data_IF_511701596568
#
_entry.id   IF_511701596568
#
_cell.length_a   1.000
_cell.length_b   1.000
_cell.length_c   1.000
_cell.angle_alpha   90.00
_cell.angle_beta   90.00
_cell.angle_gamma   90.00
#
_symmetry.space_group_name_H-M   'P 1'
#
loop_
_entity.id
_entity.type
_entity.pdbx_description
1 polymer ?
#
# COMPACT_ATOMS: atom_id res chain seq x y z
N UNK A 1 9.18 39.22 7.63
CA UNK A 1 9.06 38.09 8.34
C UNK A 1 9.07 37.07 7.64
N UNK A 2 10.03 36.89 6.38
CA UNK A 2 10.37 35.21 5.21
C UNK A 2 11.49 34.96 6.19
N UNK A 3 12.14 35.39 6.72
CA UNK A 3 13.44 35.09 7.31
C UNK A 3 14.13 33.77 7.74
N UNK A 4 12.95 33.10 8.54
CA UNK A 4 13.47 31.88 9.48
C UNK A 4 13.37 30.75 9.13
N UNK A 5 12.19 30.52 8.25
CA UNK A 5 11.87 29.20 7.99
C UNK A 5 12.86 28.69 6.84
N UNK A 6 12.65 29.80 5.80
CA UNK A 6 14.18 29.72 4.35
C UNK A 6 15.26 29.11 4.94
N UNK A 7 15.71 29.92 5.91
CA UNK A 7 16.62 29.21 6.50
C UNK A 7 17.28 27.33 6.88
N UNK A 8 16.13 27.38 7.60
CA UNK A 8 15.95 25.46 8.22
C UNK A 8 15.61 25.06 7.00
N UNK A 9 15.24 25.41 5.80
CA UNK A 9 15.19 23.96 4.54
C UNK A 9 16.59 24.52 3.63
N UNK A 10 17.85 25.17 4.26
CA UNK A 10 18.81 25.19 3.34
C UNK A 10 19.60 23.57 3.53
N UNK A 11 19.87 22.72 2.95
CA UNK A 11 20.85 21.48 2.83
C UNK A 11 19.65 20.65 3.49
N UNK A 12 18.35 20.68 2.89
CA UNK A 12 17.92 19.73 3.91
C UNK A 12 17.92 18.99 1.82
N UNK A 13 17.32 17.16 2.51
CA UNK A 13 16.86 15.89 1.59
C UNK A 13 15.57 16.65 1.15
N UNK A 14 14.95 16.77 -0.05
CA UNK A 14 13.73 17.21 -0.72
C UNK A 14 13.60 16.05 -1.49
N UNK A 15 12.22 15.55 -2.19
CA UNK A 15 11.84 14.76 -2.47
C UNK A 15 10.16 15.38 -2.96
N UNK A 16 10.01 14.92 -4.26
CA UNK A 16 8.91 15.14 -5.02
C UNK A 16 7.61 14.44 -5.50
N UNK A 17 6.44 14.24 -5.49
CA UNK A 17 5.69 13.11 -6.11
C UNK A 17 5.26 12.45 -4.90
N UNK A 18 3.57 12.40 -4.82
CA UNK A 18 3.19 11.58 -4.22
C UNK A 18 3.58 10.26 -3.18
N UNK A 19 4.12 9.08 -3.96
CA UNK A 19 4.39 8.00 -3.56
C UNK A 19 6.06 8.09 -3.11
N UNK A 20 6.95 8.87 -3.66
CA UNK A 20 8.15 9.21 -2.82
C UNK A 20 8.07 9.90 -1.93
N UNK A 21 7.02 10.78 -1.68
CA UNK A 21 6.85 12.05 -0.21
C UNK A 21 6.32 10.83 0.59
N UNK A 22 5.72 9.95 0.41
CA UNK A 22 4.92 9.11 1.31
C UNK A 22 5.55 8.29 2.09
N UNK A 23 6.81 7.61 0.91
CA UNK A 23 7.78 6.89 1.42
C UNK A 23 8.70 7.51 2.43
N UNK A 24 9.13 8.69 1.94
CA UNK A 24 9.84 9.27 3.10
C UNK A 24 9.70 9.90 4.36
N UNK A 25 8.55 10.53 4.38
CA UNK A 25 7.81 10.42 5.34
C UNK A 25 7.53 9.21 6.74
N UNK A 26 7.20 8.12 5.81
CA UNK A 26 7.20 7.03 6.58
C UNK A 26 8.31 6.46 7.40
N UNK A 27 8.88 6.38 6.58
CA UNK A 27 10.63 6.25 7.13
C UNK A 27 11.14 6.86 7.69
N UNK A 28 11.02 8.21 8.10
CA UNK A 28 10.96 9.39 8.71
C UNK A 28 10.71 9.14 9.54
N UNK A 29 9.22 8.85 10.23
CA UNK A 29 8.48 8.62 11.58
C UNK A 29 9.16 7.64 11.86
N UNK A 30 8.91 6.41 11.31
CA UNK A 30 9.73 5.09 11.72
C UNK A 30 11.17 5.19 12.43
N UNK A 31 11.89 5.92 11.55
CA UNK A 31 13.67 6.81 12.16
C UNK A 31 13.59 7.18 13.41
N UNK A 32 12.24 7.74 13.81
CA UNK A 32 12.24 9.01 14.94
C UNK A 32 11.60 8.51 15.81
N UNK A 33 10.60 6.87 15.80
CA UNK A 33 9.89 6.27 16.54
C UNK A 33 8.80 6.84 17.02
N UNK A 34 7.64 7.38 15.62
CA UNK A 34 6.76 8.27 16.02
C UNK A 34 5.50 7.28 15.09
N UNK A 35 4.47 7.18 15.47
CA UNK A 35 3.35 7.04 14.21
C UNK A 35 3.63 6.85 12.92
N UNK A 36 3.44 5.96 11.84
CA UNK A 36 3.39 6.07 10.73
C UNK A 36 2.07 6.83 10.24
N UNK A 37 1.34 7.06 10.73
CA UNK A 37 0.09 7.50 10.39
C UNK A 37 -0.55 8.79 10.80
N UNK A 38 0.91 9.50 11.46
CA UNK A 38 0.75 10.45 12.36
C UNK A 38 0.31 11.87 11.08
N UNK A 39 0.89 11.84 10.19
CA UNK A 39 0.91 12.70 8.84
C UNK A 39 0.17 12.57 7.42
N UNK A 40 -0.50 13.48 7.08
CA UNK A 40 -1.25 13.17 5.73
C UNK A 40 -0.86 12.31 4.83
N UNK A 41 -1.37 11.19 4.47
CA UNK A 41 -0.72 10.12 3.30
C UNK A 41 -1.35 9.85 2.01
N UNK A 42 -1.86 11.28 1.13
CA UNK A 42 -2.30 11.27 0.46
C UNK A 42 -1.81 12.73 -0.51
N UNK A 43 -2.22 12.33 -1.75
CA UNK A 43 -1.64 13.92 -2.38
C UNK A 43 -0.50 14.49 -2.03
N UNK A 44 0.34 14.33 -1.75
CA UNK A 44 1.65 15.13 -0.93
C UNK A 44 2.61 14.87 -2.12
N UNK A 45 3.06 16.70 -2.38
CA UNK A 45 3.65 17.39 -3.50
C UNK A 45 5.44 17.31 -3.06
N UNK A 46 5.71 17.37 -1.99
CA UNK A 46 6.56 17.91 -1.92
C UNK A 46 7.64 17.60 -0.26
N UNK A 47 8.16 16.65 -0.13
CA UNK A 47 8.50 16.45 1.35
C UNK A 47 10.08 16.89 1.85
N UNK A 48 9.92 18.08 2.34
CA UNK A 48 11.76 18.02 3.00
C UNK A 48 12.18 17.45 4.46
N UNK A 49 13.22 17.31 5.05
CA UNK A 49 13.77 17.10 5.62
C UNK A 49 15.01 17.63 6.17
N UNK A 50 15.71 18.38 7.03
CA UNK A 50 16.99 18.52 7.09
C UNK A 50 17.34 18.23 8.13
N UNK A 51 18.36 16.99 7.78
CA UNK A 51 19.10 16.08 8.84
C UNK A 51 19.80 17.16 10.52
N UNK A 52 20.25 18.34 9.98
CA UNK A 52 21.38 18.97 10.63
C UNK A 52 20.77 20.07 11.82
N UNK A 53 19.37 20.50 11.51
CA UNK A 53 18.62 21.25 12.10
C UNK A 53 17.00 20.62 12.57
N UNK A 54 16.93 19.58 12.27
CA UNK A 54 15.41 18.73 12.78
C UNK A 54 14.51 18.95 12.52
N UNK A 55 14.30 20.16 10.82
CA UNK A 55 13.69 20.68 10.62
C UNK A 55 12.77 19.87 9.40
N UNK A 56 11.84 19.57 9.33
CA UNK A 56 10.71 18.98 8.51
C UNK A 56 9.46 19.46 7.63
N UNK A 57 9.41 19.88 6.86
CA UNK A 57 7.70 19.71 5.89
C UNK A 57 7.57 19.13 5.57
N UNK A 58 5.93 19.31 4.90
CA UNK A 58 5.09 18.29 3.87
C UNK A 58 4.14 19.40 3.04
N UNK A 59 4.02 19.10 2.04
CA UNK A 59 3.23 19.98 0.90
C UNK A 59 2.08 18.96 0.57
N UNK A 60 0.84 19.48 0.72
CA UNK A 60 -0.11 18.40 -0.10
C UNK A 60 -0.46 19.61 -1.02
N UNK A 61 -0.84 18.87 -2.37
CA UNK A 61 -1.86 19.28 -3.46
C UNK A 61 -3.18 20.41 -2.82
N UNK A 62 -3.84 19.93 -1.45
CA UNK A 62 -5.39 20.50 -1.09
C UNK A 62 -5.11 21.20 -0.37
N UNK A 63 -5.44 22.22 -0.44
CA UNK A 63 -5.68 23.27 0.42
C UNK A 63 -5.98 23.46 1.94
N UNK A 64 -6.79 22.13 2.54
CA UNK A 64 -7.24 21.70 3.40
C UNK A 64 -7.59 20.21 3.62
N UNK A 65 -7.75 18.91 4.10
CA UNK A 65 -7.43 17.86 4.70
C UNK A 65 -8.15 18.17 6.16
N UNK A 66 -9.33 17.43 5.83
CA UNK A 66 -10.02 17.09 6.87
C UNK A 66 -10.30 15.20 7.34
N UNK A 67 -9.50 14.65 8.37
CA UNK A 67 -9.55 13.21 8.83
C UNK A 67 -10.01 13.05 9.81
N UNK A 68 -10.98 11.95 9.96
CA UNK A 68 -11.78 11.78 11.08
C UNK A 68 -10.88 10.24 11.58
N UNK A 69 -10.36 10.09 13.06
CA UNK A 69 -10.04 9.06 13.35
C UNK A 69 -11.08 8.43 13.94
N UNK A 70 -11.92 7.63 13.12
CA UNK A 70 -12.91 6.80 13.61
C UNK A 70 -13.04 5.92 15.16
N UNK A 71 -12.02 5.28 15.38
CA UNK A 71 -12.36 5.10 16.51
C UNK A 71 -12.41 5.69 17.94
N UNK A 72 -11.62 7.03 18.06
CA UNK A 72 -11.63 8.03 19.26
C UNK A 72 -11.94 9.47 18.56
N UNK A 73 -13.28 9.38 17.54
CA UNK A 73 -14.27 10.36 17.14
C UNK A 73 -13.57 11.16 17.00
N UNK A 74 -12.50 11.31 16.76
CA UNK A 74 -11.46 12.56 17.30
C UNK A 74 -11.03 13.29 15.38
N UNK A 75 -11.50 14.46 15.15
CA UNK A 75 -11.26 15.25 13.83
C UNK A 75 -10.06 15.92 13.99
N UNK A 76 -9.02 15.93 12.67
CA UNK A 76 -7.64 17.00 12.78
C UNK A 76 -8.03 17.75 11.61
N UNK A 77 -7.34 18.16 11.06
CA UNK A 77 -7.12 19.18 9.84
C UNK A 77 -5.57 19.66 9.49
N UNK A 78 -5.51 19.31 8.33
CA UNK A 78 -4.26 19.61 8.17
C UNK A 78 -4.13 20.60 6.75
N UNK A 79 -3.71 21.77 6.91
CA UNK A 79 -2.90 22.59 6.25
C UNK A 79 -2.26 22.10 4.60
N UNK A 80 -2.51 23.22 3.84
CA UNK A 80 -1.34 23.38 2.74
C UNK A 80 0.07 22.78 2.96
N UNK A 81 0.21 23.17 3.44
CA UNK A 81 1.95 23.08 4.13
C UNK A 81 1.92 22.56 5.99
N UNK A 82 2.72 21.52 6.03
CA UNK A 82 2.76 21.46 7.39
C UNK A 82 3.99 21.51 7.36
N UNK A 83 4.71 21.68 9.12
CA UNK A 83 6.10 21.88 9.32
C UNK A 83 6.17 21.50 10.70
N UNK A 84 7.53 20.85 11.08
CA UNK A 84 7.44 20.98 12.23
C UNK A 84 9.40 20.36 12.35
N UNK A 85 9.61 20.37 13.78
CA UNK A 85 10.94 20.07 14.26
C UNK A 85 10.70 18.60 15.08
N UNK A 86 11.69 17.72 14.12
CA UNK A 86 11.67 16.13 14.33
C UNK A 86 12.77 15.99 15.06
N UNK A 87 12.55 15.35 16.19
CA UNK A 87 13.83 14.82 17.54
C UNK A 87 12.88 13.33 17.76
N UNK A 88 13.41 12.41 18.33
CA UNK A 88 13.64 10.89 18.49
C UNK A 88 12.11 11.07 19.01
N UNK A 89 11.31 10.38 19.12
CA UNK A 89 9.76 10.19 19.94
C UNK A 89 8.60 11.54 19.84
N UNK A 90 8.97 12.29 18.84
CA UNK A 90 9.12 13.85 19.01
C UNK A 90 8.53 15.14 17.76
N UNK A 91 7.72 15.19 17.49
CA UNK A 91 7.48 16.75 16.64
C UNK A 91 6.94 17.66 17.65
N UNK A 92 7.83 18.62 17.12
CA UNK A 92 7.40 19.92 18.28
C UNK A 92 7.32 21.36 17.43
N UNK A 93 6.82 22.30 17.69
CA UNK A 93 6.46 23.50 16.76
C UNK A 93 5.72 23.35 15.69
N UNK A 94 4.76 22.47 15.61
CA UNK A 94 3.97 21.96 14.46
C UNK A 94 3.33 23.34 13.85
N UNK A 95 3.10 23.36 13.09
CA UNK A 95 2.26 24.14 12.12
C UNK A 95 1.21 23.36 10.85
N UNK A 96 0.58 24.32 10.73
CA UNK A 96 -0.48 23.60 9.43
C UNK A 96 -1.61 22.25 10.46
N UNK A 97 -1.17 21.75 11.32
CA UNK A 97 -2.09 21.04 11.87
C UNK A 97 -3.14 21.28 12.91
N UNK A 98 -4.61 21.48 12.97
CA UNK A 98 -5.49 21.46 13.76
C UNK A 98 -6.63 20.47 14.29
N UNK A 99 -6.87 20.11 15.77
CA UNK A 99 -7.46 19.32 16.22
C UNK A 99 -9.16 19.90 16.33
N UNK A 100 -10.12 19.28 16.36
CA UNK A 100 -11.05 19.79 16.97
C UNK A 100 -11.42 19.38 18.32
N UNK A 101 -12.04 20.04 19.38
CA UNK A 101 -12.07 20.15 20.77
C UNK A 101 -13.26 20.74 20.65
N UNK A 102 -14.29 20.40 21.81
CA UNK A 102 -15.51 21.44 21.86
C UNK A 102 -15.73 22.17 21.17
N UNK A 103 -16.25 22.04 19.42
CA UNK A 103 -16.16 22.35 18.45
C UNK A 103 -15.45 23.59 18.17
N UNK A 104 -14.23 23.91 18.64
CA UNK A 104 -13.22 24.41 18.23
C UNK A 104 -11.92 23.94 17.54
N UNK A 105 -11.38 24.58 16.87
CA UNK A 105 -10.54 24.03 16.08
C UNK A 105 -8.85 25.04 16.78
N UNK A 106 -8.48 23.77 17.67
CA UNK A 106 -7.12 24.02 18.25
C UNK A 106 -5.98 23.74 17.27
N UNK A 107 -4.69 24.35 17.65
CA UNK A 107 -3.48 24.32 16.97
C UNK A 107 -2.71 23.35 17.69
N UNK A 108 -2.30 21.75 17.05
CA UNK A 108 -1.65 21.03 17.53
C UNK A 108 -0.15 21.66 17.42
N UNK A 109 0.76 21.77 18.41
CA UNK A 109 1.97 22.24 18.50
C UNK A 109 3.19 21.54 18.81
N UNK A 110 2.68 20.16 19.30
CA UNK A 110 3.40 18.86 19.60
C UNK A 110 2.85 17.56 19.93
N UNK A 111 3.48 16.58 19.07
CA UNK A 111 3.08 15.75 19.74
C UNK A 111 4.03 15.01 19.91
N UNK A 112 3.99 13.68 21.21
CA UNK A 112 5.20 13.05 21.42
C UNK A 112 4.88 11.15 21.61
N UNK A 113 5.51 10.43 21.73
CA UNK A 113 5.60 9.14 21.97
C UNK A 113 5.93 9.36 23.57
N UNK A 114 5.62 8.85 24.98
CA UNK A 114 6.02 9.25 25.95
C UNK A 114 6.94 8.00 25.90
N UNK A 115 8.32 7.56 27.00
CA UNK A 115 9.33 7.03 27.15
C UNK A 115 8.40 5.53 28.17
N UNK A 116 7.82 5.92 29.12
CA UNK A 116 6.58 5.29 29.95
C UNK A 116 5.76 4.49 29.23
N UNK A 117 5.34 5.05 28.36
CA UNK A 117 4.26 4.21 27.58
C UNK A 117 4.53 4.14 25.87
N UNK A 118 5.62 3.62 25.49
CA UNK A 118 5.38 3.63 23.63
C UNK A 118 4.21 2.85 23.12
N UNK A 119 3.38 2.57 22.96
CA UNK A 119 2.30 2.33 23.09
C UNK A 119 1.06 3.54 22.27
N UNK A 120 1.35 4.51 23.41
CA UNK A 120 0.74 5.74 23.15
C UNK A 120 1.70 6.85 22.52
N UNK A 121 0.54 7.47 21.62
CA UNK A 121 1.13 9.15 21.15
C UNK A 121 0.06 10.00 21.98
N UNK A 122 0.95 11.22 22.55
CA UNK A 122 0.36 12.38 23.19
C UNK A 122 0.50 13.49 21.77
N UNK A 123 -0.66 14.15 21.95
CA UNK A 123 -1.16 15.50 21.36
C UNK A 123 -0.88 16.75 22.08
N UNK A 124 -0.63 17.61 21.94
CA UNK A 124 -0.73 19.17 22.89
C UNK A 124 -0.95 20.14 21.73
N UNK A 125 -1.52 21.31 22.68
CA UNK A 125 -2.37 21.95 21.83
C UNK A 125 -1.52 22.77 22.33
N UNK A 126 -1.60 24.45 21.28
CA UNK A 126 -1.06 25.38 21.94
C UNK A 126 -1.56 26.23 22.82
N UNK A 127 -2.97 26.07 23.51
CA UNK A 127 -3.55 26.38 24.88
C UNK A 127 -3.18 25.43 26.27
N UNK A 128 -2.36 24.47 25.74
CA UNK A 128 -1.81 23.77 27.25
C UNK A 128 -2.84 22.48 27.37
N UNK A 129 -3.73 21.93 26.57
CA UNK A 129 -4.23 20.84 26.34
C UNK A 129 -3.40 19.81 25.93
N UNK A 130 -3.73 18.27 26.55
CA UNK A 130 -2.77 17.36 25.85
C UNK A 130 -4.05 15.98 25.73
N UNK A 131 -4.43 15.26 24.67
CA UNK A 131 -4.57 14.07 24.76
C UNK A 131 -3.79 12.82 24.52
N UNK A 132 -3.85 11.71 25.04
CA UNK A 132 -3.06 10.54 24.90
C UNK A 132 -4.15 9.02 24.15
N UNK A 133 -3.17 9.15 23.00
CA UNK A 133 -4.22 7.91 22.45
C UNK A 133 -3.37 6.56 22.03
N UNK A 134 -3.81 5.47 21.91
CA UNK A 134 -3.11 4.50 21.35
C UNK A 134 -2.61 4.49 19.79
N UNK A 135 -1.30 4.29 19.97
CA UNK A 135 -1.02 4.46 18.21
C UNK A 135 -1.58 3.27 17.26
N UNK A 136 -2.12 2.05 18.24
CA UNK A 136 -3.39 0.89 17.35
C UNK A 136 -4.63 1.78 16.98
N UNK A 137 -4.93 2.66 17.63
CA UNK A 137 -6.47 2.77 17.15
C UNK A 137 -6.35 4.51 16.41
N UNK A 138 -5.21 5.54 16.65
CA UNK A 138 -4.69 6.60 16.03
C UNK A 138 -4.33 6.62 14.62
N UNK A 139 -3.79 4.84 14.23
CA UNK A 139 -3.64 5.06 12.56
C UNK A 139 -4.42 4.67 11.95
N UNK A 140 -5.47 5.52 11.31
CA UNK A 140 -6.17 5.12 10.20
C UNK A 140 -5.62 4.68 8.92
N UNK A 141 -5.16 3.67 9.15
CA UNK A 141 -5.31 2.84 7.74
C UNK A 141 -3.27 2.19 7.57
N UNK A 142 -2.78 1.38 7.85
CA UNK A 142 -2.06 0.27 7.33
C UNK A 142 -2.05 1.13 5.79
N UNK A 143 -0.46 1.14 5.20
CA UNK A 143 -0.75 1.69 4.39
C UNK A 143 -1.77 0.67 3.14
N UNK A 144 -2.54 2.36 2.23
CA UNK A 144 -3.47 1.35 1.35
C UNK A 144 -3.18 -0.01 0.57
N UNK A 145 -3.71 -1.20 0.33
CA UNK A 145 -3.20 -1.80 -0.34
C UNK A 145 -2.87 -1.21 -1.71
N UNK A 146 -3.39 -0.58 -2.22
CA UNK A 146 -2.55 0.84 -3.49
C UNK A 146 -1.42 1.51 -3.14
N UNK A 147 -1.22 1.76 -2.28
CA UNK A 147 0.18 2.96 -1.58
C UNK A 147 1.41 1.34 -1.72
N UNK A 148 1.10 0.04 -0.87
CA UNK A 148 2.07 -0.96 -0.85
C UNK A 148 2.27 -1.31 -2.37
N UNK A 149 1.14 -1.63 -3.17
CA UNK A 149 1.56 -1.96 -4.60
C UNK A 149 2.20 -0.91 -5.70
N UNK A 150 1.98 0.22 -5.41
CA UNK A 150 2.71 1.00 -6.34
C UNK A 150 4.15 0.52 -5.85
N UNK A 151 4.98 0.93 -4.75
CA UNK A 151 6.34 0.73 -4.45
C UNK A 151 6.67 -0.25 -4.56
N UNK A 152 5.80 -1.59 -5.15
CA UNK A 152 6.62 -2.56 -5.53
C UNK A 152 6.05 -2.79 -7.23
N UNK A 153 6.20 -1.64 -7.89
CA UNK A 153 6.45 -1.69 -9.21
C UNK A 153 7.46 -0.92 -9.62
N UNK A 154 8.05 -0.03 -8.58
CA UNK A 154 9.42 1.14 -8.74
C UNK A 154 10.54 -0.05 -9.32
N UNK A 155 11.02 -0.13 -10.51
CA UNK A 155 12.17 -0.98 -10.79
C UNK A 155 11.63 -2.13 -11.49
N UNK A 156 9.89 -2.41 -11.95
CA UNK A 156 9.72 -3.67 -12.56
C UNK A 156 9.93 -3.81 -13.95
N UNK A 157 10.71 -5.22 -14.69
CA UNK A 157 10.02 -5.17 -15.90
C UNK A 157 8.96 -4.85 -16.30
N UNK A 158 8.63 -4.12 -17.34
CA UNK A 158 7.07 -3.59 -17.82
C UNK A 158 7.07 -4.13 -19.20
N UNK A 159 6.00 -4.72 -19.89
CA UNK A 159 6.07 -5.06 -21.28
C UNK A 159 4.20 -4.62 -21.87
N UNK A 160 3.73 -4.35 -22.83
CA UNK A 160 2.94 -3.58 -23.52
C UNK A 160 2.36 -3.94 -24.71
N UNK A 161 0.78 -4.49 -24.90
CA UNK A 161 0.27 -5.29 -25.87
C UNK A 161 0.30 -6.89 -25.68
N UNK A 162 -0.78 -7.19 -26.13
CA UNK A 162 -1.30 -8.58 -26.07
C UNK A 162 -0.20 -10.07 -26.01
N UNK A 163 0.23 -10.08 -27.48
CA UNK A 163 0.97 -11.39 -27.68
C UNK A 163 2.33 -11.07 -26.83
N UNK A 164 3.34 -9.79 -26.48
CA UNK A 164 4.22 -9.94 -25.86
C UNK A 164 3.82 -10.24 -23.45
N UNK A 165 2.66 -9.62 -23.73
CA UNK A 165 2.39 -9.75 -22.37
C UNK A 165 1.70 -11.07 -22.20
N UNK A 166 1.12 -12.03 -22.86
CA UNK A 166 0.85 -13.28 -22.68
C UNK A 166 2.21 -14.06 -22.48
N UNK A 167 3.25 -14.05 -23.63
CA UNK A 167 4.66 -14.62 -23.60
C UNK A 167 5.45 -14.67 -22.29
N UNK A 168 5.81 -13.73 -21.77
CA UNK A 168 6.42 -13.04 -20.47
C UNK A 168 5.61 -13.33 -18.77
N UNK A 169 4.07 -13.20 -19.26
CA UNK A 169 3.21 -14.48 -18.14
C UNK A 169 3.74 -15.85 -18.10
N UNK A 170 3.73 -16.23 -19.49
CA UNK A 170 3.72 -17.66 -19.79
C UNK A 170 4.73 -18.07 -18.84
N UNK A 171 6.43 -17.24 -19.56
CA UNK A 171 7.60 -17.39 -19.24
C UNK A 171 7.52 -17.37 -17.81
N UNK A 172 7.11 -16.64 -16.80
CA UNK A 172 7.09 -16.28 -15.82
C UNK A 172 6.62 -17.48 -14.98
N UNK A 173 5.33 -18.10 -15.12
CA UNK A 173 4.57 -18.79 -14.88
C UNK A 173 5.17 -20.22 -14.55
N UNK A 174 5.95 -20.38 -15.81
CA UNK A 174 6.79 -21.29 -16.30
C UNK A 174 8.50 -21.50 -15.29
N UNK A 175 9.02 -20.85 -15.41
CA UNK A 175 10.21 -20.00 -14.63
C UNK A 175 9.85 -20.29 -13.10
N UNK A 176 8.59 -20.52 -12.51
CA UNK A 176 8.16 -20.35 -11.32
C UNK A 176 7.88 -21.94 -11.12
N UNK A 177 7.58 -22.72 -11.68
CA UNK A 177 7.24 -24.01 -11.94
C UNK A 177 5.32 -24.03 -11.36
N UNK A 178 4.59 -23.21 -12.22
CA UNK A 178 3.61 -23.06 -12.16
C UNK A 178 2.72 -23.69 -13.39
N UNK A 179 1.65 -23.91 -13.19
CA UNK A 179 0.74 -24.32 -14.80
C UNK A 179 0.88 -23.13 -15.79
N UNK A 180 1.40 -23.20 -16.57
CA UNK A 180 1.52 -22.20 -17.86
C UNK A 180 -0.07 -21.44 -18.16
N UNK A 181 -1.29 -22.18 -17.82
CA UNK A 181 -2.26 -22.04 -18.40
C UNK A 181 -3.48 -21.51 -17.17
N UNK A 182 -2.65 -20.76 -15.97
CA UNK A 182 -2.81 -20.12 -14.36
C UNK A 182 -3.81 -18.95 -15.11
N UNK A 183 -3.46 -18.20 -15.82
CA UNK A 183 -4.07 -17.18 -16.51
C UNK A 183 -4.32 -16.96 -17.61
N UNK A 184 -5.27 -17.77 -18.09
CA UNK A 184 -5.85 -17.88 -19.77
C UNK A 184 -6.27 -16.31 -19.42
N UNK A 185 -5.75 -15.16 -19.90
CA UNK A 185 -6.32 -13.90 -20.20
C UNK A 185 -5.75 -13.37 -21.55
N UNK A 186 -6.53 -12.32 -21.72
CA UNK A 186 -6.81 -12.29 -23.23
C UNK A 186 -6.93 -10.71 -23.44
N UNK A 187 -6.49 -9.81 -24.30
CA UNK A 187 -6.38 -8.49 -24.87
C UNK A 187 -5.68 -7.66 -23.10
N UNK A 188 -4.06 -8.28 -23.14
CA UNK A 188 -3.63 -8.02 -22.00
C UNK A 188 -2.98 -7.04 -22.52
N UNK A 189 -3.02 -5.29 -22.05
CA UNK A 189 -2.60 -4.27 -22.28
C UNK A 189 -1.11 -4.21 -21.45
N UNK A 190 -0.72 -4.73 -20.15
CA UNK A 190 -0.01 -4.46 -19.75
C UNK A 190 0.67 -5.79 -19.54
N UNK A 191 1.58 -6.09 -18.70
CA UNK A 191 2.18 -6.87 -17.89
C UNK A 191 3.71 -6.16 -17.38
N UNK A 192 3.34 -6.83 -15.85
CA UNK A 192 4.60 -6.10 -15.01
C UNK A 192 5.49 -6.95 -13.90
N UNK A 193 6.81 -7.48 -13.92
CA UNK A 193 7.43 -8.25 -12.81
C UNK A 193 8.39 -7.47 -12.77
N UNK A 194 8.36 -7.32 -10.91
CA UNK A 194 9.82 -6.93 -10.02
C UNK A 194 10.03 -7.85 -9.30
N UNK A 195 11.33 -8.59 -9.64
CA UNK A 195 11.95 -8.98 -9.74
C UNK A 195 12.70 -9.66 -8.42
N UNK A 196 12.95 -7.97 -7.70
CA UNK A 196 13.21 -8.04 -6.48
C UNK A 196 12.50 -7.87 -5.37
N UNK A 197 10.96 -7.85 -5.77
CA UNK A 197 9.99 -7.69 -5.07
C UNK A 197 9.06 -9.06 -4.91
N UNK A 198 9.64 -10.04 -6.04
CA UNK A 198 8.38 -10.88 -6.35
C UNK A 198 6.91 -10.12 -6.91
N UNK A 199 6.74 -8.91 -7.29
CA UNK A 199 5.57 -8.19 -7.68
C UNK A 199 5.56 -8.32 -8.67
N UNK A 200 3.86 -9.03 -8.99
CA UNK A 200 3.57 -8.46 -10.92
C UNK A 200 2.27 -8.25 -10.62
N UNK A 201 2.18 -8.07 -11.80
CA UNK A 201 0.65 -7.61 -12.21
C UNK A 201 0.58 -7.63 -13.78
N UNK A 202 -1.25 -7.91 -14.26
CA UNK A 202 -1.49 -8.19 -15.11
C UNK A 202 -2.69 -6.94 -15.86
N UNK A 203 -3.07 -6.51 -16.46
CA UNK A 203 -4.03 -5.38 -16.87
C UNK A 203 -4.69 -5.61 -18.54
N UNK A 204 -5.60 -6.08 -18.22
CA UNK A 204 -6.43 -6.05 -19.61
C UNK A 204 -7.54 -5.29 -19.43
N UNK A 205 -7.66 -4.93 -21.08
CA UNK A 205 -8.61 -3.88 -22.06
C UNK A 205 -10.46 -4.17 -21.44
N UNK A 206 -10.23 -5.57 -20.96
CA UNK A 206 -11.77 -5.52 -20.38
C UNK A 206 -12.30 -5.67 -18.90
N UNK A 207 -13.17 -5.05 -19.12
CA UNK A 207 -13.47 -4.22 -17.36
C UNK A 207 -13.57 -6.32 -16.72
N UNK A 208 -14.20 -7.25 -16.88
CA UNK A 208 -13.59 -8.65 -16.29
C UNK A 208 -13.79 -9.62 -17.72
N UNK A 209 -13.28 -10.36 -17.00
CA UNK A 209 -13.45 -11.44 -18.33
C UNK A 209 -13.61 -12.84 -17.33
N UNK A 210 -14.01 -13.85 -17.88
CA UNK A 210 -14.53 -15.36 -16.96
C UNK A 210 -14.18 -16.31 -18.13
N UNK A 211 -13.47 -16.99 -17.39
CA UNK A 211 -13.09 -18.59 -17.95
C UNK A 211 -13.58 -19.75 -17.38
N UNK A 212 -13.71 -20.90 -17.93
CA UNK A 212 -13.92 -21.92 -16.86
C UNK A 212 -13.30 -22.87 -17.68
N UNK A 213 -12.22 -23.24 -16.49
CA UNK A 213 -11.58 -24.61 -16.99
C UNK A 213 -12.63 -25.74 -17.25
N UNK A 214 -11.94 -26.53 -18.49
CA UNK A 214 -13.40 -27.48 -18.52
C UNK A 214 -13.65 -28.93 -18.56
N UNK A 215 -11.61 -29.12 -17.62
CA UNK A 215 -11.77 -30.44 -17.12
C UNK A 215 -11.85 -30.62 -15.32
N UNK A 216 -11.78 -29.44 -14.44
CA UNK A 216 -12.70 -29.41 -13.55
C UNK A 216 -13.55 -28.77 -13.21
N UNK A 217 -14.19 -28.14 -14.64
CA UNK A 217 -15.71 -27.55 -14.33
C UNK A 217 -15.80 -26.31 -13.23
N UNK A 218 -14.76 -25.84 -13.47
CA UNK A 218 -14.26 -24.25 -12.41
C UNK A 218 -14.89 -23.53 -13.52
N UNK A 219 -15.82 -21.81 -13.22
CA UNK A 219 -15.33 -20.85 -13.59
C UNK A 219 -14.98 -19.65 -12.56
N UNK A 220 -13.86 -19.25 -13.46
CA UNK A 220 -13.29 -18.42 -12.34
C UNK A 220 -13.32 -16.87 -13.48
N UNK A 221 -12.86 -15.78 -12.72
CA UNK A 221 -12.89 -14.23 -13.48
C UNK A 221 -12.14 -13.45 -13.09
N UNK A 222 -11.11 -12.83 -14.14
CA UNK A 222 -10.26 -11.85 -13.81
C UNK A 222 -11.14 -10.83 -14.04
N UNK A 223 -10.73 -9.37 -13.00
CA UNK A 223 -10.75 -8.37 -13.16
C UNK A 223 -9.79 -7.55 -14.47
N UNK A 224 -10.37 -6.26 -14.10
CA UNK A 224 -9.66 -5.53 -15.19
C UNK A 224 -7.63 -5.53 -15.01
N UNK A 225 -7.50 -6.22 -13.45
CA UNK A 225 -6.46 -5.79 -13.12
C UNK A 225 -6.42 -6.97 -12.21
N UNK A 226 -5.16 -7.79 -12.73
CA UNK A 226 -4.65 -8.95 -11.91
C UNK A 226 -3.40 -9.00 -10.38
N UNK A 227 -3.16 -8.89 -9.82
CA UNK A 227 -2.16 -8.75 -8.86
C UNK A 227 -1.41 -9.96 -8.52
N UNK A 228 0.01 -10.16 -7.47
CA UNK A 228 0.42 -11.09 -7.09
C UNK A 228 1.58 -11.17 -6.23
N UNK A 229 1.87 -11.68 -5.55
CA UNK A 229 3.33 -11.55 -5.09
C UNK A 229 3.91 -13.25 -5.54
N UNK A 230 4.71 -13.17 -6.77
CA UNK A 230 5.15 -14.41 -7.24
C UNK A 230 6.34 -15.06 -6.81
N UNK A 231 6.56 -16.26 -6.27
CA UNK A 231 7.66 -17.02 -5.66
C UNK A 231 7.59 -18.06 -6.20
N UNK A 232 8.81 -18.95 -6.06
CA UNK A 232 8.76 -20.57 -6.35
C UNK A 232 7.50 -21.25 -6.34
N UNK A 233 7.07 -22.15 -7.15
CA UNK A 233 5.84 -22.54 -6.88
C UNK A 233 4.27 -22.26 -6.20
N UNK A 234 4.44 -21.00 -6.36
CA UNK A 234 3.28 -20.21 -5.51
C UNK A 234 3.17 -18.88 -5.85
N UNK A 235 2.05 -18.30 -5.78
CA UNK A 235 1.46 -16.98 -6.32
C UNK A 235 0.54 -17.04 -4.88
N UNK A 236 0.99 -15.63 -4.20
CA UNK A 236 0.20 -15.43 -2.58
C UNK A 236 -0.56 -13.72 -2.91
N UNK A 237 -1.07 -13.17 -2.32
CA UNK A 237 -1.78 -12.22 -2.28
C UNK A 237 -2.52 -12.02 -3.16
N UNK A 238 -3.21 -13.09 -3.84
CA UNK A 238 -3.79 -12.47 -5.76
C UNK A 238 -4.66 -11.50 -5.24
N UNK A 239 -5.06 -10.21 -5.87
CA UNK A 239 -6.11 -9.62 -6.28
C UNK A 239 -6.67 -10.21 -7.39
N UNK A 240 -8.03 -9.19 -7.68
CA UNK A 240 -8.46 -9.77 -9.38
C UNK A 240 -8.93 -11.42 -9.70
N UNK A 241 -8.56 -12.01 -9.18
CA UNK A 241 -9.00 -13.32 -9.47
C UNK A 241 -10.20 -13.79 -8.17
N UNK A 242 -11.37 -15.02 -8.77
CA UNK A 242 -12.69 -15.09 -7.85
C UNK A 242 -12.71 -16.12 -9.22
N UNK A 243 -13.09 -17.28 -8.38
CA UNK A 243 -13.72 -18.75 -8.46
C UNK A 243 -15.21 -18.58 -7.70
N UNK A 244 -15.84 -19.49 -8.51
CA UNK A 244 -17.77 -19.68 -8.41
C UNK A 244 -17.30 -20.59 -7.73
N UNK A 245 -18.20 -20.77 -6.34
CA UNK A 245 -17.85 -22.17 -5.99
C UNK A 245 -19.21 -21.73 -4.78
N UNK A 246 -19.93 -22.45 -5.18
CA UNK A 246 -21.58 -22.96 -4.21
C UNK A 246 -22.50 -21.84 -4.77
N UNK A 247 -22.32 -21.54 -6.12
CA UNK A 247 -23.16 -20.22 -6.66
C UNK A 247 -22.50 -18.54 -5.65
N UNK A 248 -21.37 -18.34 -5.14
CA UNK A 248 -20.70 -17.69 -4.90
C UNK A 248 -19.42 -17.46 -5.77
N UNK A 249 -19.24 -15.91 -5.48
CA UNK A 249 -18.03 -15.44 -6.30
C UNK A 249 -16.65 -15.47 -4.96
N UNK A 250 -15.80 -16.15 -4.95
CA UNK A 250 -14.92 -16.58 -3.88
C UNK A 250 -13.75 -15.45 -4.32
N UNK A 251 -13.12 -14.29 -3.35
CA UNK A 251 -11.79 -14.12 -4.15
C UNK A 251 -10.46 -15.63 -3.96
N UNK A 252 -10.12 -15.66 -4.68
CA UNK A 252 -9.20 -16.27 -4.74
C UNK A 252 -7.37 -15.53 -4.43
N UNK A 253 -6.97 -15.89 -3.01
CA UNK A 253 -6.09 -15.27 -2.55
C UNK A 253 -4.33 -15.95 -2.98
N UNK A 254 -4.28 -17.26 -2.53
CA UNK A 254 -2.90 -18.44 -2.24
C UNK A 254 -3.53 -19.37 -3.93
N UNK A 255 -2.14 -19.64 -4.68
CA UNK A 255 -2.38 -20.72 -5.81
C UNK A 255 -0.15 -21.55 -5.27
N UNK A 256 -0.55 -22.57 -5.57
CA UNK A 256 0.71 -23.11 -4.99
C UNK A 256 0.63 -24.66 -5.54
N UNK A 257 1.86 -25.04 -6.20
CA UNK A 257 2.05 -26.47 -6.52
C UNK A 257 2.79 -27.30 -5.27
N UNK A 258 2.65 -28.25 -4.46
CA UNK A 258 3.23 -28.63 -2.89
C UNK A 258 4.28 -29.58 -3.53
N UNK A 259 5.46 -29.29 -2.63
CA UNK A 259 6.71 -29.91 -3.24
C UNK A 259 6.62 -31.12 -3.02
N UNK A 260 5.47 -31.95 -2.61
CA UNK A 260 5.25 -33.48 -1.78
C UNK A 260 4.58 -33.95 -3.30
N UNK A 261 4.10 -33.02 -4.55
CA UNK A 261 3.06 -33.78 -5.18
C UNK A 261 3.33 -32.64 -6.21
N UNK A 262 4.24 -32.09 -7.15
CA UNK A 262 4.10 -31.48 -8.34
C UNK A 262 3.33 -31.27 -9.55
N UNK A 263 2.48 -32.44 -9.63
CA UNK A 263 1.65 -33.13 -10.28
C UNK A 263 0.02 -32.27 -9.72
N UNK A 264 0.56 -32.03 -8.94
CA UNK A 264 -0.82 -31.05 -8.30
C UNK A 264 -0.77 -29.62 -7.97
N UNK A 265 -1.98 -28.37 -8.05
CA UNK A 265 -1.82 -27.50 -7.19
C UNK A 265 -2.71 -27.09 -6.86
N UNK A 266 -2.91 -26.34 -5.65
CA UNK A 266 -3.97 -26.31 -4.93
C UNK A 266 -4.14 -24.32 -4.66
N UNK A 267 -5.69 -23.76 -4.58
CA UNK A 267 -6.26 -22.89 -4.66
C UNK A 267 -6.27 -22.63 -3.10
N UNK A 268 -6.61 -21.16 -3.00
CA UNK A 268 -7.36 -20.92 -1.37
C UNK A 268 -7.41 -19.73 -1.58
N UNK A 269 -8.97 -19.36 -1.07
CA UNK A 269 -9.81 -18.63 -1.54
C UNK A 269 -9.81 -17.95 0.40
N UNK A 270 -10.30 -16.60 -0.23
CA UNK A 270 -10.02 -15.09 1.19
C UNK A 270 -10.85 -15.75 2.62
N UNK A 271 -11.98 -16.86 2.32
CA UNK A 271 -12.36 -17.62 3.25
C UNK A 271 -12.12 -18.67 4.06
N UNK A 272 -10.81 -19.18 3.12
CA UNK A 272 -9.89 -20.16 4.24
C UNK A 272 -10.37 -21.33 3.56
N UNK A 273 -11.19 -21.64 2.46
CA UNK A 273 -11.36 -22.73 1.51
C UNK A 273 -10.54 -23.20 0.45
N UNK A 274 -9.94 -24.24 0.30
CA UNK A 274 -8.88 -24.85 -0.39
C UNK A 274 -9.38 -25.87 -1.12
N UNK A 275 -8.92 -25.78 -2.67
CA UNK A 275 -9.52 -27.04 -3.59
C UNK A 275 -7.98 -27.22 -4.04
N UNK A 276 -7.52 -28.81 -4.80
CA UNK A 276 -6.87 -29.03 -4.67
C UNK A 276 -7.04 -30.23 -6.66
N UNK A 277 -5.61 -29.72 -7.38
CA UNK A 277 -6.56 -30.09 -8.84
C UNK A 277 -5.06 -30.76 -9.88
N UNK A 278 -5.69 -31.52 -10.37
CA UNK A 278 -4.46 -31.42 -11.52
C UNK A 278 -3.55 -30.61 -12.63
N UNK A 279 -2.58 -30.67 -12.26
CA UNK A 279 -1.70 -28.92 -13.11
C UNK A 279 -2.13 -29.47 -14.38
N UNK A 280 -2.29 -30.83 -14.68
CA UNK A 280 -2.93 -30.97 -16.31
C UNK A 280 -4.37 -30.32 -16.83
N UNK A 281 -5.41 -29.69 -15.61
CA UNK A 281 -6.46 -28.71 -16.11
C UNK A 281 -6.49 -27.27 -15.95
N UNK A 282 -4.86 -27.04 -15.69
CA UNK A 282 -4.56 -25.92 -16.01
C UNK A 282 -3.41 -25.59 -17.19
N UNK A 283 -3.49 -25.99 -17.94
CA UNK A 283 -2.26 -26.43 -19.52
C UNK A 283 -3.11 -24.92 -20.40
N UNK A 284 -2.13 -24.91 -21.35
CA UNK A 284 -2.40 -23.69 -22.08
C UNK A 284 -3.31 -24.04 -22.58
N UNK A 285 -4.23 -23.56 -23.06
CA UNK A 285 -5.68 -23.68 -24.20
C UNK A 285 -6.75 -24.59 -23.25
N UNK A 286 -6.98 -24.93 -21.94
CA UNK A 286 -7.98 -25.29 -21.08
C UNK A 286 -9.07 -24.32 -20.79
#
# INVERSE_FOLDING_TARGET
MASQTESHRAGAEVVSGDAICRKKSIDLLEELGLPKGLLPMEDIQEFGYNRSTGFMWLVQGRKKVEHTFKKIKQMVSYATEVTAFAEKGKLRKITGVKTKELMLWLSVVEVYVPEASPEKVTFKTGTGLSDSFDVRTTCSKAPTMASQIESHRTGAEVVSGDAICRKKSIDLLEELGLPKGLLPMEDIQEFGYNRATGFMWLLQGKKKVEHTFKKIKQTVSYATEVTAFAEKGKLRKITGVKTKELMLWLSVVEVYVPDASPEKVTFKTGTGLSDTFDVTAFALGE
#
